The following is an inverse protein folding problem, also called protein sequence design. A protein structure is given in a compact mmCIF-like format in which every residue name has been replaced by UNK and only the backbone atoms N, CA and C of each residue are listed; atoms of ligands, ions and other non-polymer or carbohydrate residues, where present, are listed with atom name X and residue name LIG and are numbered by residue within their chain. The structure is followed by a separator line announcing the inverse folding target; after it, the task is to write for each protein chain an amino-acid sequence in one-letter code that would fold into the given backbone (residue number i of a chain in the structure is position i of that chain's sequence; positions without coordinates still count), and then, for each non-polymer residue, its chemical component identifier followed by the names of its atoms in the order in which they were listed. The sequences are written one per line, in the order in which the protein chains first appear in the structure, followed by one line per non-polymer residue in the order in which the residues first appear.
data_IF_560046627683
#
_entry.id   IF_560046627683
#
_cell.length_a   1.000
_cell.length_b   1.000
_cell.length_c   1.000
_cell.angle_alpha   90.00
_cell.angle_beta   90.00
_cell.angle_gamma   90.00
#
_symmetry.space_group_name_H-M   'P 1'
#
loop_
_entity.id
_entity.type
_entity.pdbx_description
1 polymer ?
#
# COMPACT_ATOMS: atom_id res chain seq x y z
N UNK A 1 8.09 7.47 4.09
CA UNK A 1 8.04 7.00 5.71
C UNK A 1 7.31 6.74 6.79
N UNK A 2 6.28 7.85 7.03
CA UNK A 2 5.49 8.23 8.15
C UNK A 2 4.57 6.64 8.28
N UNK A 3 4.30 6.07 7.24
CA UNK A 3 3.67 5.04 7.65
C UNK A 3 4.19 3.85 8.27
N UNK A 4 5.27 3.66 8.75
CA UNK A 4 6.35 2.49 9.18
C UNK A 4 6.19 2.59 10.67
N UNK A 5 5.63 4.41 11.43
CA UNK A 5 5.79 5.11 12.63
C UNK A 5 4.21 4.71 12.66
N UNK A 6 3.44 4.48 12.23
CA UNK A 6 1.99 4.40 12.93
C UNK A 6 1.71 2.97 12.34
N UNK A 7 2.32 1.99 11.87
CA UNK A 7 2.47 0.46 12.04
C UNK A 7 3.38 -0.03 12.05
N UNK A 8 4.88 -0.40 13.04
CA UNK A 8 6.13 -0.56 12.95
C UNK A 8 5.81 -2.42 13.28
N UNK A 9 4.69 -2.45 13.41
CA UNK A 9 4.53 -4.55 13.72
C UNK A 9 4.50 -4.91 12.08
N UNK A 10 3.67 -4.25 11.46
CA UNK A 10 3.75 -4.55 10.04
C UNK A 10 4.28 -4.34 8.74
N UNK A 11 4.77 -2.68 8.96
CA UNK A 11 5.32 -2.13 8.50
C UNK A 11 6.55 -1.85 8.56
N UNK A 12 8.04 -2.19 7.24
CA UNK A 12 9.36 -2.06 7.57
C UNK A 12 9.63 -1.60 6.13
N UNK A 13 11.31 -1.28 6.59
CA UNK A 13 12.28 -1.22 5.29
C UNK A 13 13.62 -1.72 5.86
N UNK A 14 14.24 -2.50 4.40
CA UNK A 14 15.51 -2.51 4.99
C UNK A 14 16.64 -1.77 4.52
N UNK A 15 17.67 -1.56 4.45
CA UNK A 15 18.51 -0.79 4.11
C UNK A 15 18.56 -0.92 2.35
N UNK A 16 18.13 -1.76 1.95
CA UNK A 16 18.76 -1.30 0.34
C UNK A 16 17.35 -1.39 -0.29
N UNK A 17 15.82 -0.34 0.58
CA UNK A 17 15.11 0.16 0.21
C UNK A 17 15.33 1.83 0.93
N UNK A 18 15.87 2.08 1.55
CA UNK A 18 16.19 3.65 2.44
C UNK A 18 15.95 5.15 1.16
N UNK A 19 16.09 4.69 0.57
CA UNK A 19 15.89 5.95 -0.80
C UNK A 19 14.71 5.07 -1.54
N UNK A 20 14.04 4.11 -2.09
CA UNK A 20 13.00 3.93 -2.23
C UNK A 20 11.66 4.45 -1.30
N UNK A 21 10.47 4.97 -2.35
CA UNK A 21 9.36 5.48 -1.46
C UNK A 21 8.46 4.30 -0.59
N UNK A 22 8.74 3.11 -1.11
CA UNK A 22 7.80 1.89 -0.89
C UNK A 22 8.10 1.56 0.90
N UNK A 23 7.50 0.64 1.48
CA UNK A 23 7.58 -0.28 2.49
C UNK A 23 7.22 -1.55 2.32
N UNK A 24 8.21 -2.64 2.70
CA UNK A 24 7.34 -4.13 3.18
C UNK A 24 6.91 -4.33 3.88
N UNK A 25 5.63 -5.42 3.92
CA UNK A 25 4.84 -5.47 4.23
C UNK A 25 5.07 -7.09 4.78
N UNK A 26 4.74 -7.09 6.19
CA UNK A 26 4.74 -8.50 7.31
C UNK A 26 3.45 -9.14 7.23
N UNK A 27 3.17 -10.04 6.17
CA UNK A 27 2.29 -10.77 6.20
C UNK A 27 1.19 -11.37 7.24
N UNK A 28 2.47 -11.89 8.19
CA UNK A 28 2.34 -12.70 9.67
C UNK A 28 0.94 -11.64 10.47
N UNK A 29 1.56 -10.11 10.64
CA UNK A 29 0.67 -9.85 11.50
C UNK A 29 -0.24 -8.45 10.90
N UNK A 30 0.14 -7.93 9.58
CA UNK A 30 -1.22 -7.14 8.60
C UNK A 30 -2.69 -7.44 9.20
N UNK A 31 -3.59 -6.72 9.17
CA UNK A 31 -4.86 -6.76 9.32
C UNK A 31 -5.31 -7.00 7.52
N UNK A 32 -6.10 -7.69 7.09
CA UNK A 32 -6.42 -8.05 5.51
C UNK A 32 -7.40 -6.51 5.03
N UNK A 33 -7.78 -5.97 5.96
CA UNK A 33 -8.57 -4.79 5.11
C UNK A 33 -7.73 -3.59 5.46
N UNK A 34 -6.14 -3.56 6.34
CA UNK A 34 -5.30 -2.28 5.94
C UNK A 34 -4.33 -3.20 4.90
N UNK A 35 -4.35 -4.37 4.48
CA UNK A 35 -3.26 -5.12 3.91
C UNK A 35 -4.20 -4.33 2.27
N UNK A 36 -5.39 -4.63 2.03
CA UNK A 36 -6.08 -4.23 1.24
C UNK A 36 -5.95 -2.61 0.59
N UNK A 37 -5.89 -1.81 1.62
CA UNK A 37 -6.12 -0.52 1.45
C UNK A 37 -4.14 -0.01 0.94
N UNK A 38 -3.41 -0.71 1.49
CA UNK A 38 -1.58 -0.84 1.13
C UNK A 38 -1.56 -0.88 0.09
N UNK A 39 -2.47 -2.45 -0.73
CA UNK A 39 -1.96 -2.70 -2.04
C UNK A 39 -2.85 -2.06 -2.83
N UNK A 40 -3.77 -1.17 -2.60
CA UNK A 40 -4.72 -0.35 -3.51
C UNK A 40 -3.99 0.96 -3.89
N UNK A 41 -3.45 1.45 -2.71
CA UNK A 41 -3.18 2.75 -2.79
C UNK A 41 -1.67 2.46 -3.58
N UNK A 42 -0.63 1.38 -3.19
CA UNK A 42 0.20 1.65 -4.13
C UNK A 42 -0.16 0.88 -5.36
N UNK A 43 -0.93 0.54 -5.62
CA UNK A 43 -1.62 0.21 -7.09
C UNK A 43 -1.65 1.36 -8.10
N UNK A 44 -2.85 2.43 -7.33
CA UNK A 44 -2.74 3.63 -7.79
C UNK A 44 -1.75 4.55 -8.69
N UNK A 45 -0.61 3.97 -7.88
CA UNK A 45 0.41 5.11 -8.20
C UNK A 45 1.16 4.86 -9.55
N UNK A 46 1.24 3.66 -9.55
CA UNK A 46 1.72 3.02 -11.32
C UNK A 46 0.62 2.05 -12.20
N UNK A 47 -0.72 2.16 -11.86
CA UNK A 47 -1.85 1.72 -12.98
C UNK A 47 -2.29 3.06 -13.75
N UNK A 48 -2.89 3.07 -15.07
CA UNK A 48 -3.21 3.66 -15.66
C UNK A 48 -4.29 4.84 -15.38
N UNK A 49 -4.48 6.02 -15.59
CA UNK A 49 -5.86 6.73 -14.59
C UNK A 49 -7.00 6.19 -15.42
N UNK A 50 -7.25 5.18 -16.26
CA UNK A 50 -8.46 5.06 -16.89
C UNK A 50 -9.15 4.08 -15.66
N UNK A 51 -7.86 3.06 -15.73
CA UNK A 51 -8.12 1.75 -14.82
C UNK A 51 -8.73 2.06 -13.60
N UNK A 52 -7.79 2.87 -12.84
CA UNK A 52 -8.27 3.53 -11.71
C UNK A 52 -10.01 4.04 -11.55
N UNK A 53 -9.91 4.73 -12.49
CA UNK A 53 -11.22 5.10 -13.13
C UNK A 53 -12.79 4.73 -12.77
N UNK A 54 -12.20 3.55 -13.30
CA UNK A 54 -13.13 2.54 -13.89
C UNK A 54 -13.42 1.59 -12.48
N UNK A 55 -12.31 1.28 -11.37
CA UNK A 55 -12.12 0.62 -10.47
C UNK A 55 -12.88 1.54 -9.47
N UNK A 56 -12.79 2.80 -9.00
CA UNK A 56 -13.51 3.71 -7.94
C UNK A 56 -15.08 4.01 -8.91
N UNK A 57 -14.94 3.72 -9.83
CA UNK A 57 -16.21 3.28 -10.47
C UNK A 57 -17.58 2.34 -9.77
N UNK A 58 -16.92 1.22 -9.74
CA UNK A 58 -17.26 0.54 -9.59
C UNK A 58 -17.76 0.54 -7.82
N UNK A 59 -16.77 0.83 -6.96
CA UNK A 59 -16.84 0.65 -5.47
C UNK A 59 -17.81 1.68 -5.30
N UNK A 60 -18.08 3.02 -5.86
CA UNK A 60 -19.05 3.35 -5.74
C UNK A 60 -20.75 3.07 -5.63
N UNK A 61 -20.85 2.06 -6.24
CA UNK A 61 -22.01 1.28 -6.34
C UNK A 61 -22.46 0.23 -5.27
#
# INVERSE_FOLDING_TARGET
MLLIYYDPQSLFVTPHYESYPGVIVRLRTVDTAHLHELLLEAWKTVAPKQVVREWEGRERK
#
